data_IF_108528623152
#
_entry.id   IF_108528623152
#
_cell.length_a   1.000
_cell.length_b   1.000
_cell.length_c   1.000
_cell.angle_alpha   90.00
_cell.angle_beta   90.00
_cell.angle_gamma   90.00
#
_symmetry.space_group_name_H-M   'P 1'
#
loop_
_entity.id
_entity.type
_entity.pdbx_description
1 polymer ?
#
# COMPACT_ATOMS: atom_id res chain seq x y z
N UNK A 1 -6.20 -20.83 -8.66
CA UNK A 1 -6.51 -22.35 -8.81
C UNK A 1 -7.17 -23.26 -10.09
N UNK A 2 -7.48 -22.84 -10.89
CA UNK A 2 -8.46 -23.41 -11.97
C UNK A 2 -6.94 -24.62 -12.56
N UNK A 3 -5.55 -23.73 -12.96
CA UNK A 3 -4.44 -24.27 -13.27
C UNK A 3 -4.52 -25.76 -12.72
N UNK A 4 -4.60 -25.32 -11.27
CA UNK A 4 -3.76 -26.80 -10.58
C UNK A 4 -4.73 -27.88 -10.70
N UNK A 5 -6.60 -27.13 -10.55
CA UNK A 5 -7.93 -28.09 -10.59
C UNK A 5 -6.99 -29.32 -12.09
N UNK A 6 -7.40 -28.48 -13.44
CA UNK A 6 -7.27 -29.28 -14.33
C UNK A 6 -5.96 -29.69 -14.89
N UNK A 7 -4.67 -29.29 -14.67
CA UNK A 7 -3.40 -29.51 -15.26
C UNK A 7 -2.36 -29.94 -13.90
N UNK A 8 -2.88 -29.96 -12.60
CA UNK A 8 -1.89 -30.39 -11.82
C UNK A 8 -1.19 -29.58 -11.06
N UNK A 9 -0.94 -29.54 -9.97
CA UNK A 9 -0.05 -28.37 -8.71
C UNK A 9 1.64 -28.04 -10.00
N UNK A 10 2.35 -29.12 -10.36
CA UNK A 10 3.13 -28.25 -11.01
C UNK A 10 2.88 -27.58 -11.92
N UNK A 11 2.09 -27.11 -12.67
CA UNK A 11 1.58 -26.33 -14.02
C UNK A 11 1.34 -25.02 -13.11
N UNK A 12 0.89 -24.64 -12.03
CA UNK A 12 0.98 -23.03 -11.15
C UNK A 12 1.49 -22.18 -11.67
N UNK A 13 3.54 -22.97 -11.77
CA UNK A 13 4.88 -22.35 -11.51
C UNK A 13 5.41 -22.51 -10.13
N UNK A 14 6.49 -21.95 -10.44
CA UNK A 14 7.47 -21.64 -8.63
C UNK A 14 7.25 -20.21 -8.07
N UNK A 15 6.38 -19.32 -8.70
CA UNK A 15 6.06 -17.66 -8.17
C UNK A 15 4.63 -17.47 -7.48
N UNK A 16 3.78 -18.88 -7.38
CA UNK A 16 2.68 -18.59 -7.12
C UNK A 16 2.81 -18.03 -5.56
N UNK A 17 3.38 -18.37 -4.44
CA UNK A 17 3.93 -18.12 -3.39
C UNK A 17 4.37 -16.60 -3.06
N UNK A 18 4.81 -16.04 -3.53
CA UNK A 18 5.82 -14.82 -3.86
C UNK A 18 4.00 -13.60 -4.59
N UNK A 19 3.59 -13.90 -5.52
CA UNK A 19 2.29 -13.40 -5.63
C UNK A 19 1.60 -12.95 -4.41
N UNK A 20 1.29 -13.98 -3.84
CA UNK A 20 0.04 -14.25 -2.72
C UNK A 20 0.73 -13.61 -1.85
N UNK A 21 1.44 -13.11 -0.98
CA UNK A 21 2.52 -12.99 0.38
C UNK A 21 2.30 -11.66 0.26
N UNK A 22 1.85 -10.70 1.26
CA UNK A 22 1.75 -9.22 1.71
C UNK A 22 2.70 -8.45 1.57
N UNK A 23 3.62 -9.52 2.28
CA UNK A 23 5.21 -8.78 2.34
C UNK A 23 6.01 -8.92 1.10
N UNK A 24 5.09 -8.97 -0.11
CA UNK A 24 6.58 -9.48 -1.45
C UNK A 24 6.68 -7.73 -2.19
N UNK A 25 5.59 -6.61 -1.47
CA UNK A 25 5.50 -5.43 -1.81
C UNK A 25 7.18 -4.67 -1.58
N UNK A 26 7.47 -4.78 -0.16
CA UNK A 26 8.86 -5.01 0.33
C UNK A 26 9.37 -5.66 0.36
N UNK A 27 9.74 -6.83 0.47
CA UNK A 27 10.55 -7.85 -0.22
C UNK A 27 11.19 -7.05 -1.59
N UNK A 28 10.30 -7.01 -2.45
CA UNK A 28 10.50 -6.80 -3.78
C UNK A 28 11.36 -5.43 -4.45
N UNK A 29 11.67 -4.47 -3.46
CA UNK A 29 12.17 -3.22 -3.11
C UNK A 29 13.61 -3.41 -2.72
N UNK A 30 13.87 -4.53 -1.46
CA UNK A 30 15.09 -4.58 -0.97
C UNK A 30 15.95 -4.84 -2.15
N UNK A 31 15.96 -5.41 -2.92
CA UNK A 31 16.87 -6.31 -4.09
C UNK A 31 17.53 -5.52 -4.85
N UNK A 32 16.78 -4.42 -5.77
CA UNK A 32 17.17 -3.34 -6.34
C UNK A 32 17.62 -2.25 -5.74
N UNK A 33 17.40 -2.41 -4.68
CA UNK A 33 18.21 -0.67 -3.56
C UNK A 33 18.80 -1.19 -2.96
N UNK A 34 18.99 -2.13 -2.95
CA UNK A 34 20.36 -3.11 -1.62
C UNK A 34 19.92 -2.56 -0.12
N UNK A 35 18.45 -2.84 0.02
CA UNK A 35 18.55 -2.59 1.28
C UNK A 35 18.88 -3.91 1.98
N UNK A 36 19.49 -3.26 3.03
CA UNK A 36 19.81 -4.20 4.62
C UNK A 36 19.79 -3.76 5.67
N UNK A 37 18.72 -3.04 5.89
CA UNK A 37 18.00 -3.16 6.88
C UNK A 37 16.83 -3.75 7.39
N UNK A 38 15.89 -2.99 8.72
CA UNK A 38 14.59 -3.79 8.66
C UNK A 38 13.74 -3.58 7.49
N UNK A 39 12.73 -5.09 6.96
CA UNK A 39 12.70 -5.01 5.73
C UNK A 39 10.80 -6.28 6.58
N UNK A 40 9.86 -4.95 6.49
CA UNK A 40 8.44 -5.89 6.57
C UNK A 40 7.24 -5.53 5.65
N UNK A 41 6.05 -5.98 5.95
CA UNK A 41 4.98 -4.90 5.57
C UNK A 41 4.36 -5.00 6.75
N UNK A 42 3.64 -4.20 6.37
CA UNK A 42 2.03 -3.86 8.24
C UNK A 42 1.20 -3.86 7.52
N UNK A 43 -0.06 -4.66 7.47
CA UNK A 43 -1.39 -4.69 7.22
C UNK A 43 -2.68 -4.21 7.95
N UNK A 44 -2.93 -3.39 7.62
CA UNK A 44 -4.39 -2.51 7.94
C UNK A 44 -5.48 -2.06 6.38
N UNK A 45 -5.35 -2.81 5.88
CA UNK A 45 -6.54 -2.64 4.58
C UNK A 45 -6.15 -1.16 4.12
N UNK A 46 -7.00 0.10 4.24
CA UNK A 46 -6.77 0.88 3.46
C UNK A 46 -6.05 2.20 4.07
N UNK A 47 -5.21 1.74 5.41
CA UNK A 47 -5.03 2.85 6.05
C UNK A 47 -2.95 1.94 6.16
N UNK A 48 -3.33 0.92 5.81
CA UNK A 48 -1.58 0.40 5.24
C UNK A 48 -0.63 1.22 4.79
N UNK A 49 -0.74 2.13 4.15
CA UNK A 49 0.52 2.89 3.54
C UNK A 49 0.58 4.18 4.60
N UNK A 50 -0.59 4.69 4.98
CA UNK A 50 -0.07 5.50 6.24
C UNK A 50 0.59 4.95 7.61
N UNK A 51 0.17 4.01 7.64
CA UNK A 51 0.90 3.14 9.28
C UNK A 51 2.50 2.51 8.61
N UNK A 52 2.77 2.33 7.54
CA UNK A 52 3.88 2.43 6.80
C UNK A 52 4.69 3.99 6.92
N UNK A 53 4.12 4.92 7.03
CA UNK A 53 4.53 6.18 6.95
C UNK A 53 5.08 6.72 8.38
N UNK A 54 4.44 6.00 8.95
CA UNK A 54 3.99 5.89 10.22
C UNK A 54 5.19 5.31 11.06
N UNK A 55 5.07 4.47 10.73
CA UNK A 55 6.10 3.45 11.21
C UNK A 55 7.70 3.82 10.75
N UNK A 56 7.98 4.32 9.60
CA UNK A 56 9.09 4.60 9.12
C UNK A 56 9.32 6.10 9.97
N UNK A 57 8.19 7.13 10.45
CA UNK A 57 8.62 8.61 10.95
C UNK A 57 9.57 7.76 12.55
N UNK A 58 8.76 6.61 13.34
CA UNK A 58 8.85 6.71 14.74
C UNK A 58 10.42 5.72 14.54
N UNK A 59 10.51 4.89 13.57
CA UNK A 59 11.67 3.98 13.28
C UNK A 59 13.27 5.14 13.22
N UNK A 60 12.90 6.20 12.52
CA UNK A 60 14.42 7.45 12.28
C UNK A 60 14.23 8.21 13.59
N UNK A 61 13.17 8.84 14.26
CA UNK A 61 12.99 9.38 15.45
C UNK A 61 13.79 9.38 16.44
N UNK A 62 13.77 7.72 16.61
CA UNK A 62 14.61 6.68 17.92
C UNK A 62 15.63 6.30 17.14
N UNK A 63 16.38 7.15 16.42
CA UNK A 63 17.48 6.40 15.90
C UNK A 63 17.89 4.93 15.53
N UNK A 64 17.01 4.52 14.67
CA UNK A 64 16.53 2.34 14.74
C UNK A 64 16.97 2.99 12.99
N UNK A 65 16.64 3.77 12.14
CA UNK A 65 17.55 3.59 10.96
C UNK A 65 16.98 5.08 10.35
N UNK A 66 18.43 5.13 9.34
CA UNK A 66 18.48 6.79 9.14
C UNK A 66 17.65 6.96 7.85
N UNK A 67 17.06 5.82 7.38
CA UNK A 67 16.74 6.34 5.18
C UNK A 67 15.98 4.95 5.60
N UNK A 68 14.50 4.93 5.21
CA UNK A 68 13.28 4.06 5.02
C UNK A 68 12.33 4.52 3.86
N UNK A 69 12.32 3.46 3.25
CA UNK A 69 11.32 3.32 1.31
C UNK A 69 9.61 3.08 2.40
N UNK A 70 8.64 3.75 2.90
CA UNK A 70 7.41 3.81 3.00
C UNK A 70 6.37 3.96 2.01
N UNK A 71 5.31 2.94 2.04
CA UNK A 71 4.46 3.36 1.48
C UNK A 71 3.68 2.33 0.86
N UNK A 72 2.72 2.01 -0.17
CA UNK A 72 2.23 1.02 -0.63
C UNK A 72 1.59 0.63 -1.77
N UNK A 73 1.00 -0.44 -2.09
CA UNK A 73 0.73 -0.59 -3.40
C UNK A 73 -0.68 -1.52 -3.52
N UNK A 74 -1.55 -0.66 -4.55
CA UNK A 74 -2.64 -1.97 -4.63
C UNK A 74 -2.96 -2.12 -6.08
N UNK A 75 -3.44 -3.36 -6.38
CA UNK A 75 -3.53 -4.08 -7.52
C UNK A 75 -5.55 -4.07 -7.82
N UNK A 76 -5.49 -3.37 -9.07
CA UNK A 76 -6.76 -3.39 -9.66
C UNK A 76 -7.18 -4.96 -10.09
N UNK A 77 -7.95 -5.93 -9.13
CA UNK A 77 -8.43 -7.33 -10.35
C UNK A 77 -10.03 -7.61 -9.47
N UNK A 78 -10.34 -7.85 -10.85
CA UNK A 78 -12.11 -8.12 -10.82
C UNK A 78 -12.43 -9.20 -9.53
N UNK A 79 -11.66 -9.96 -8.40
CA UNK A 79 -12.07 -10.90 -8.16
C UNK A 79 -12.09 -9.90 -6.92
N UNK A 80 -11.31 -8.97 -6.09
CA UNK A 80 -11.45 -7.89 -5.60
C UNK A 80 -12.57 -6.34 -5.38
N UNK A 81 -13.41 -6.70 -6.89
CA UNK A 81 -14.22 -5.69 -7.07
C UNK A 81 -15.55 -6.27 -6.55
N UNK A 82 -15.69 -7.73 -7.07
CA UNK A 82 -17.06 -8.52 -6.26
C UNK A 82 -16.93 -8.76 -4.98
N UNK A 83 -15.84 -8.39 -4.65
CA UNK A 83 -16.21 -8.65 -2.85
C UNK A 83 -16.39 -7.14 -2.05
N UNK A 84 -15.98 -6.47 -3.03
CA UNK A 84 -16.46 -4.98 -2.11
C UNK A 84 -18.20 -4.89 -2.69
N UNK A 85 -18.51 -5.27 -4.51
CA UNK A 85 -19.99 -5.33 -4.79
C UNK A 85 -20.86 -6.09 -4.03
N UNK A 86 -20.50 -7.17 -3.38
CA UNK A 86 -21.24 -8.81 -2.55
C UNK A 86 -21.83 -7.61 -1.38
N UNK A 87 -20.99 -6.72 -0.85
CA UNK A 87 -21.13 -6.01 0.54
C UNK A 87 -22.33 -4.78 0.20
N UNK A 88 -21.95 -4.12 -1.33
CA UNK A 88 -22.75 -2.92 -1.14
C UNK A 88 -21.80 -2.30 -1.14
N UNK A 89 -20.86 -2.55 -1.21
CA UNK A 89 -20.40 -1.15 -1.27
C UNK A 89 -19.73 -0.01 -2.63
N UNK A 90 -19.85 -0.62 -3.35
CA UNK A 90 -19.38 -0.23 -4.79
C UNK A 90 -20.43 0.99 -5.94
N UNK A 91 -19.60 2.19 -6.12
CA UNK A 91 -20.98 3.33 -6.77
C UNK A 91 -21.35 2.36 -7.64
N UNK A 92 -22.71 3.17 -8.30
CA UNK A 92 -23.74 2.25 -8.81
C UNK A 92 -24.37 3.84 -9.95
N UNK A 93 -24.58 4.63 -8.93
CA UNK A 93 -25.58 5.53 -9.45
C UNK A 93 -24.77 6.39 -10.69
N UNK A 94 -23.48 6.14 -10.78
CA UNK A 94 -22.42 6.98 -11.68
C UNK A 94 -22.31 6.20 -12.98
N UNK A 95 -22.44 4.90 -12.86
CA UNK A 95 -22.31 4.07 -13.97
C UNK A 95 -22.23 4.47 -16.05
N UNK A 96 -23.24 5.83 -16.06
CA UNK A 96 -23.41 6.61 -17.06
C UNK A 96 -22.64 7.39 -17.43
N UNK A 97 -21.86 8.01 -15.99
CA UNK A 97 -21.15 9.00 -16.01
C UNK A 97 -19.70 8.57 -15.16
N UNK A 98 -18.76 7.69 -15.89
CA UNK A 98 -17.76 6.68 -14.68
C UNK A 98 -16.98 8.16 -14.44
N UNK A 99 -16.70 8.97 -15.73
CA UNK A 99 -15.34 10.20 -15.06
C UNK A 99 -16.07 11.05 -13.70
N UNK A 100 -17.43 11.14 -13.25
CA UNK A 100 -17.84 11.78 -11.99
C UNK A 100 -17.76 10.56 -10.91
N UNK A 101 -17.73 9.91 -11.10
CA UNK A 101 -17.93 8.32 -10.49
C UNK A 101 -17.22 8.49 -9.11
N UNK A 102 -15.95 8.62 -9.35
CA UNK A 102 -15.03 8.79 -7.74
C UNK A 102 -15.09 10.54 -7.61
N UNK A 103 -15.65 10.11 -6.29
CA UNK A 103 -16.12 11.52 -5.52
C UNK A 103 -15.80 11.37 -3.66
N UNK A 104 -14.58 11.17 -3.38
CA UNK A 104 -13.97 11.18 -1.99
C UNK A 104 -14.74 12.27 -1.38
N UNK A 105 -15.16 12.36 -0.18
CA UNK A 105 -16.04 13.61 0.93
C UNK A 105 -17.18 14.31 0.41
N UNK A 106 -17.54 13.92 -0.92
CA UNK A 106 -18.70 14.31 -1.42
C UNK A 106 -19.91 14.10 -0.47
N UNK A 107 -21.14 14.97 -0.54
CA UNK A 107 -22.29 14.58 -0.21
C UNK A 107 -23.08 13.68 -1.11
N UNK A 108 -22.61 13.59 -2.22
CA UNK A 108 -23.25 12.60 -3.10
C UNK A 108 -22.81 11.45 -3.39
N UNK A 109 -21.56 11.30 -3.02
CA UNK A 109 -20.98 10.19 -3.22
C UNK A 109 -21.69 8.73 -2.52
N UNK A 110 -21.56 7.55 -3.39
CA UNK A 110 -22.95 6.54 -3.04
C UNK A 110 -21.66 5.30 -3.22
N UNK A 111 -20.23 5.30 -2.71
CA UNK A 111 -19.12 4.57 -2.52
C UNK A 111 -18.40 3.92 -3.67
N UNK A 112 -17.67 2.91 -3.46
CA UNK A 112 -16.06 2.62 -4.00
C UNK A 112 -16.14 3.00 -5.57
N UNK A 113 -15.30 3.45 -6.00
CA UNK A 113 -14.66 3.35 -7.30
C UNK A 113 -13.33 2.64 -7.15
N UNK A 114 -13.40 1.34 -7.90
CA UNK A 114 -11.96 0.57 -6.99
C UNK A 114 -10.91 1.25 -8.28
N UNK A 115 -9.49 1.22 -8.21
CA UNK A 115 -8.59 1.81 -8.61
C UNK A 115 -7.45 0.89 -8.17
N UNK A 116 -6.32 0.98 -8.78
CA UNK A 116 -4.88 0.51 -8.47
C UNK A 116 -3.63 1.60 -8.39
N UNK A 117 -3.12 1.25 -7.99
CA UNK A 117 -1.81 2.74 -8.04
C UNK A 117 -0.50 1.74 -6.81
N UNK A 118 0.27 2.64 -7.16
CA UNK A 118 1.36 2.64 -5.66
C UNK A 118 1.86 3.69 -5.75
N UNK A 119 2.23 4.10 -4.39
CA UNK A 119 3.18 5.15 -4.00
C UNK A 119 4.17 4.87 -2.87
N UNK A 120 5.18 5.45 -2.72
CA UNK A 120 6.57 4.84 -1.49
C UNK A 120 7.21 6.06 -1.39
N UNK A 121 7.54 6.26 0.05
CA UNK A 121 8.03 8.08 0.43
C UNK A 121 9.95 7.09 0.55
N UNK A 122 10.35 8.13 0.23
CA UNK A 122 11.76 7.87 1.06
C UNK A 122 11.67 8.91 2.20
N UNK A 123 11.93 8.11 3.15
CA UNK A 123 11.85 9.15 4.76
C UNK A 123 13.10 9.30 5.10
N UNK A 124 13.69 10.40 5.31
CA UNK A 124 14.93 10.16 5.76
C UNK A 124 15.12 11.24 7.13
N UNK A 125 16.41 11.35 8.03
CA UNK A 125 16.41 11.55 8.81
C UNK A 125 16.93 12.90 8.14
N UNK A 126 16.68 14.82 8.57
CA UNK A 126 17.06 15.29 8.29
C UNK A 126 18.56 16.38 8.29
N UNK A 127 19.40 15.50 9.37
CA UNK A 127 20.59 15.82 9.44
C UNK A 127 21.16 15.32 8.32
N UNK A 128 20.75 13.32 7.75
CA UNK A 128 21.26 12.89 6.60
C UNK A 128 21.04 13.75 5.49
N UNK A 129 19.70 13.84 5.24
CA UNK A 129 19.26 14.53 4.09
C UNK A 129 19.88 15.75 3.64
N UNK A 130 20.13 16.58 4.87
CA UNK A 130 21.22 18.11 4.66
C UNK A 130 22.73 17.60 4.31
N UNK A 131 23.05 16.41 5.00
CA UNK A 131 24.48 16.32 4.34
C UNK A 131 25.18 15.92 3.16
N UNK A 132 23.68 15.21 2.43
CA UNK A 132 24.32 14.94 1.25
C UNK A 132 23.23 15.45 0.12
N UNK A 133 22.95 16.76 0.21
CA UNK A 133 22.18 17.88 -0.43
C UNK A 133 20.56 17.53 -1.00
N UNK A 134 20.23 16.51 -0.05
CA UNK A 134 19.10 16.12 -0.37
C UNK A 134 17.60 17.47 -1.34
N UNK A 135 17.51 16.79 -1.99
CA UNK A 135 16.02 18.01 -2.71
C UNK A 135 14.78 17.17 -1.81
N UNK A 136 14.63 18.20 -0.20
CA UNK A 136 13.80 17.89 0.91
C UNK A 136 12.41 18.68 0.41
N UNK A 137 11.10 17.78 -0.46
CA UNK A 137 9.87 17.89 0.15
C UNK A 137 9.00 18.42 0.70
N UNK A 138 9.47 18.05 1.90
CA UNK A 138 8.69 18.30 3.03
C UNK A 138 9.00 17.35 4.38
N UNK A 139 8.13 17.70 5.22
CA UNK A 139 8.84 17.33 7.14
C UNK A 139 7.91 16.82 7.63
N UNK A 140 7.81 15.46 7.80
CA UNK A 140 7.00 14.78 8.73
C UNK A 140 7.33 14.84 10.11
N UNK A 141 6.22 16.28 10.78
CA UNK A 141 6.40 16.45 12.03
C UNK A 141 5.35 15.67 13.25
N UNK A 142 4.62 14.72 12.76
CA UNK A 142 3.72 13.89 13.23
C UNK A 142 3.18 12.83 12.73
N UNK A 143 2.58 11.80 13.54
CA UNK A 143 2.60 10.35 13.19
C UNK A 143 1.12 10.32 14.66
N UNK A 144 -0.45 9.84 14.04
CA UNK A 144 -1.14 9.55 15.30
C UNK A 144 -1.95 8.43 14.78
N UNK A 145 -2.38 7.44 15.25
CA UNK A 145 -3.30 6.31 15.35
C UNK A 145 -3.81 6.02 16.04
N UNK A 146 -5.72 5.51 16.46
CA UNK A 146 -6.80 5.16 16.73
C UNK A 146 -7.55 3.86 16.16
N UNK A 147 -8.16 3.95 16.95
CA UNK A 147 -9.10 2.29 16.71
C UNK A 147 -10.42 2.95 17.58
N UNK A 148 -11.56 2.77 16.51
CA UNK A 148 -12.88 2.92 17.14
C UNK A 148 -13.32 1.91 18.10
N UNK A 149 -13.09 1.07 18.20
CA UNK A 149 -12.88 -0.26 19.03
C UNK A 149 -14.76 -0.51 19.12
N UNK A 150 -15.02 -0.24 18.05
CA UNK A 150 -16.89 -0.38 18.22
C UNK A 150 -16.65 -1.87 17.21
#
# INVERSE_FOLDING_TARGET
>A
FDIAREKGVKKIGPYMVTRTMSSTNSATLATPFGIKGVNYSISSACSTSLHCIGNAYDLIRHGQQEIVFAGGGEETHWTMSILFDAMGALSSKYNDTPEVASRAYDADRDGFVIGGGAGVLVVESLDSAKSRGANIIAEIQGFGQTSDGH
#
